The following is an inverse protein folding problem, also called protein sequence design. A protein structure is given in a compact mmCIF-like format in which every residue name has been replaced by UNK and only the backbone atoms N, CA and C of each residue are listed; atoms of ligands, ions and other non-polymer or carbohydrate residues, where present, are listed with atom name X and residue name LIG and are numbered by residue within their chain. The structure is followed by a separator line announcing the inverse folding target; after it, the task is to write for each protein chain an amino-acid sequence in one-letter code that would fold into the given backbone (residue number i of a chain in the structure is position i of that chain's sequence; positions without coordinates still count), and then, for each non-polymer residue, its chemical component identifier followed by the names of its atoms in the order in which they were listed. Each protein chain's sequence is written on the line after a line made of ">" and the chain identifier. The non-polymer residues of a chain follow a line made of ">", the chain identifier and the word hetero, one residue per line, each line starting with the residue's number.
data_IF_694237974436
#
_entry.id   IF_694237974436
#
_cell.length_a   1.000
_cell.length_b   1.000
_cell.length_c   1.000
_cell.angle_alpha   90.00
_cell.angle_beta   90.00
_cell.angle_gamma   90.00
#
_symmetry.space_group_name_H-M   'P 1'
#
loop_
_entity.id
_entity.type
_entity.pdbx_description
1 polymer ?
#
# COMPACT_ATOMS: atom_id res chain seq x y z
N UNK A 1 19.65 19.10 1.10
CA UNK A 1 18.63 18.01 0.42
C UNK A 1 17.23 17.85 0.71
N UNK A 2 16.40 18.05 -0.44
CA UNK A 2 14.97 17.80 -0.77
C UNK A 2 14.45 16.56 -0.05
N UNK A 3 13.12 17.28 0.77
CA UNK A 3 12.43 15.94 1.64
C UNK A 3 11.69 15.20 0.53
N UNK A 4 12.30 13.99 0.90
CA UNK A 4 11.97 12.98 -0.58
C UNK A 4 11.59 11.80 0.78
N UNK A 5 10.20 10.99 0.65
CA UNK A 5 10.29 9.75 1.18
C UNK A 5 11.49 8.70 1.07
N UNK A 6 11.58 8.07 2.47
CA UNK A 6 12.76 7.12 2.42
C UNK A 6 12.17 5.63 3.39
N UNK A 7 12.41 4.77 2.87
CA UNK A 7 11.76 3.48 3.78
C UNK A 7 12.91 3.67 4.98
N UNK A 8 11.98 3.14 6.38
CA UNK A 8 13.30 3.39 7.50
C UNK A 8 12.05 2.31 8.31
N UNK A 9 13.11 1.41 9.21
CA UNK A 9 12.65 0.92 10.29
C UNK A 9 12.44 1.81 11.58
N UNK A 10 11.13 1.82 12.47
CA UNK A 10 10.83 2.78 13.45
C UNK A 10 10.61 1.43 14.63
N UNK A 11 11.13 2.02 15.61
CA UNK A 11 10.69 0.68 16.57
C UNK A 11 10.31 1.80 18.02
N UNK A 12 10.21 2.95 18.03
CA UNK A 12 9.99 3.73 18.87
C UNK A 12 8.29 4.20 18.28
N UNK A 13 7.35 4.64 20.16
CA UNK A 13 6.14 5.67 19.25
C UNK A 13 6.08 6.61 18.72
N UNK A 14 7.29 7.35 19.20
CA UNK A 14 7.75 8.89 18.58
C UNK A 14 8.21 8.62 16.98
N UNK A 15 8.89 7.67 16.88
CA UNK A 15 9.48 7.50 15.43
C UNK A 15 8.42 7.20 14.56
N UNK A 16 7.42 6.43 14.90
CA UNK A 16 6.45 5.90 14.19
C UNK A 16 5.34 7.15 14.48
N UNK A 17 5.22 8.18 14.90
CA UNK A 17 3.95 9.13 14.79
C UNK A 17 4.62 9.87 14.07
N UNK A 18 6.24 10.36 13.88
CA UNK A 18 6.50 10.94 12.93
C UNK A 18 7.00 10.71 11.70
N UNK A 19 6.35 9.61 11.42
CA UNK A 19 6.46 8.83 9.94
C UNK A 19 4.64 9.18 9.51
N UNK A 20 3.89 9.82 10.33
CA UNK A 20 2.55 9.86 9.32
C UNK A 20 2.72 10.86 8.50
N UNK A 21 1.16 10.40 7.59
CA UNK A 21 0.90 11.49 6.43
C UNK A 21 1.41 10.79 5.37
N UNK A 22 0.34 10.71 3.83
CA UNK A 22 0.68 10.01 3.33
C UNK A 22 1.97 11.08 2.05
N UNK A 23 2.68 10.12 1.64
CA UNK A 23 3.65 10.36 0.37
C UNK A 23 3.12 9.60 -0.94
N UNK A 24 2.78 11.20 -1.75
CA UNK A 24 2.21 10.42 -3.03
C UNK A 24 2.76 10.37 -4.53
N UNK A 25 4.54 9.85 -3.65
CA UNK A 25 5.45 9.50 -4.19
C UNK A 25 6.36 8.08 -4.18
N UNK A 26 6.31 7.22 -4.80
CA UNK A 26 6.99 6.00 -4.50
C UNK A 26 7.94 5.81 -3.76
N UNK A 27 8.06 4.82 -2.82
CA UNK A 27 8.84 4.78 -1.36
C UNK A 27 8.99 3.08 -1.63
N UNK A 28 10.06 2.60 -1.55
CA UNK A 28 9.95 0.94 -1.42
C UNK A 28 10.27 0.40 -0.41
N UNK A 29 9.35 0.66 0.70
CA UNK A 29 9.41 0.12 1.60
C UNK A 29 10.07 -1.26 2.00
N UNK A 30 9.46 -2.28 1.18
CA UNK A 30 10.15 -3.63 1.09
C UNK A 30 11.82 -3.22 1.58
N UNK A 31 12.43 -2.40 1.36
CA UNK A 31 14.02 -2.36 1.48
C UNK A 31 13.93 -2.18 3.05
N UNK A 32 13.40 -1.42 3.92
CA UNK A 32 13.42 -1.34 4.93
C UNK A 32 13.66 -2.76 6.05
N UNK A 33 13.48 -3.87 5.59
CA UNK A 33 13.09 -5.12 6.20
C UNK A 33 14.93 -5.55 5.64
N UNK A 34 15.30 -5.02 5.17
CA UNK A 34 17.25 -5.69 5.34
C UNK A 34 17.55 -5.13 6.28
N UNK A 35 17.10 -3.45 6.74
CA UNK A 35 17.94 -2.82 7.99
C UNK A 35 17.09 -3.40 9.52
N UNK A 36 15.86 -4.11 9.22
CA UNK A 36 15.03 -4.61 10.51
C UNK A 36 15.83 -6.18 11.06
N UNK A 37 16.36 -7.11 9.46
CA UNK A 37 16.94 -7.89 9.61
C UNK A 37 18.47 -7.73 10.41
N UNK A 38 19.20 -6.61 10.03
CA UNK A 38 20.98 -6.61 10.74
C UNK A 38 20.13 -5.57 12.19
N UNK A 39 19.21 -4.82 12.61
CA UNK A 39 18.74 -4.85 13.93
C UNK A 39 18.07 -5.78 14.74
N UNK A 40 18.08 -7.47 14.14
CA UNK A 40 17.83 -8.09 14.70
C UNK A 40 15.89 -8.75 15.07
N UNK A 41 15.58 -7.67 14.48
CA UNK A 41 13.89 -7.79 14.56
C UNK A 41 13.36 -9.11 13.74
N UNK A 42 12.58 -9.82 14.45
CA UNK A 42 12.04 -10.95 14.24
C UNK A 42 10.37 -11.03 14.49
N UNK A 43 9.63 -9.53 14.71
CA UNK A 43 8.25 -9.53 14.60
C UNK A 43 8.35 -8.24 14.59
N UNK A 44 8.21 -7.96 12.74
CA UNK A 44 7.91 -6.61 12.25
C UNK A 44 6.35 -6.34 11.14
N UNK A 45 5.88 -5.40 11.80
CA UNK A 45 4.46 -4.43 11.36
C UNK A 45 5.19 -3.72 10.20
N UNK A 46 4.93 -4.39 8.91
CA UNK A 46 5.03 -3.83 7.39
C UNK A 46 4.00 -2.90 6.91
N UNK A 47 3.93 -1.40 7.02
CA UNK A 47 2.81 -0.56 6.37
C UNK A 47 3.34 -0.68 4.85
N UNK A 48 2.79 -0.44 3.86
CA UNK A 48 3.02 -0.44 2.65
C UNK A 48 1.58 -0.70 1.43
N UNK A 49 1.67 0.13 0.61
CA UNK A 49 0.38 -0.20 -0.71
C UNK A 49 0.55 -1.56 -1.43
N UNK A 50 -0.69 -1.57 -2.02
CA UNK A 50 -0.91 -2.71 -2.52
C UNK A 50 -0.09 -3.71 -3.13
N UNK A 51 0.97 -3.12 -3.73
CA UNK A 51 2.42 -4.01 -5.05
C UNK A 51 3.49 -4.01 -3.68
N UNK A 52 3.65 -3.74 -2.39
CA UNK A 52 4.34 -3.61 -0.91
C UNK A 52 3.92 -4.86 -0.51
N UNK A 53 2.65 -4.94 -0.23
CA UNK A 53 1.81 -5.91 0.48
C UNK A 53 2.34 -7.00 -0.21
N UNK A 54 2.09 -7.34 -1.44
CA UNK A 54 2.12 -8.33 -2.23
C UNK A 54 3.63 -9.61 -2.45
N UNK A 55 4.21 -9.10 -2.79
CA UNK A 55 5.78 -9.43 -2.67
C UNK A 55 6.16 -9.99 -1.08
N UNK A 56 5.88 -9.67 -0.01
CA UNK A 56 5.59 -9.74 1.12
C UNK A 56 5.32 -11.32 1.24
N UNK A 57 3.82 -11.16 0.83
CA UNK A 57 2.72 -12.52 1.09
C UNK A 57 3.26 -13.27 0.07
N UNK A 58 4.03 -13.12 -0.88
CA UNK A 58 4.08 -13.99 -2.08
C UNK A 58 5.45 -14.75 -1.25
N UNK A 59 6.37 -14.15 -0.57
CA UNK A 59 7.88 -14.81 -0.45
C UNK A 59 7.65 -15.33 0.87
N UNK A 60 6.10 -15.02 1.45
CA UNK A 60 6.07 -15.98 2.96
C UNK A 60 5.54 -17.09 2.81
N UNK A 61 4.68 -16.84 1.27
CA UNK A 61 3.94 -18.25 0.89
C UNK A 61 4.53 -18.96 -0.18
N UNK A 62 5.96 -18.84 -0.48
CA UNK A 62 6.73 -19.52 -1.19
C UNK A 62 7.16 -20.77 -0.50
N UNK A 63 7.19 -22.03 -1.31
CA UNK A 63 6.53 -23.52 -0.43
C UNK A 63 8.52 -23.56 -1.15
N UNK A 64 9.59 -23.87 -0.34
CA UNK A 64 10.62 -24.09 0.02
C UNK A 64 10.93 -26.01 0.06
N UNK A 65 9.45 -26.87 0.26
CA UNK A 65 9.91 -28.03 0.23
C UNK A 65 10.45 -28.87 -0.72
N UNK A 66 10.72 -28.31 -1.72
CA UNK A 66 10.64 -28.78 -2.94
C UNK A 66 12.68 -28.75 -2.70
N UNK A 67 13.10 -27.48 -2.14
CA UNK A 67 14.94 -27.70 -1.54
C UNK A 67 15.05 -29.00 -1.74
N UNK A 68 13.94 -29.78 -0.68
CA UNK A 68 14.91 -30.89 0.17
C UNK A 68 14.65 -32.37 -1.03
N UNK A 69 15.87 -32.80 -1.63
CA UNK A 69 15.53 -33.90 -2.33
C UNK A 69 16.54 -35.27 -2.04
N UNK A 70 16.53 -34.85 -0.55
CA UNK A 70 17.45 -35.92 -0.02
C UNK A 70 18.85 -36.02 0.43
N UNK A 71 19.69 -35.21 -1.36
CA UNK A 71 20.66 -35.17 -1.25
C UNK A 71 21.67 -33.64 -0.75
N UNK A 72 21.17 -32.95 -0.04
CA UNK A 72 21.50 -31.94 0.15
C UNK A 72 22.05 -31.60 1.41
N UNK A 73 23.39 -30.77 1.75
CA UNK A 73 23.03 -31.08 3.58
C UNK A 73 22.71 -29.81 4.10
N UNK A 74 21.85 -30.15 5.13
CA UNK A 74 21.29 -29.01 5.62
C UNK A 74 21.74 -27.28 5.55
N UNK A 75 22.61 -27.11 5.95
CA UNK A 75 23.48 -25.70 5.43
C UNK A 75 23.04 -25.53 4.25
N UNK A 76 22.48 -26.01 3.43
CA UNK A 76 22.41 -25.61 1.58
C UNK A 76 21.34 -24.99 1.66
N UNK A 77 19.97 -26.25 2.46
CA UNK A 77 18.66 -26.03 2.21
C UNK A 77 18.27 -24.68 2.94
N UNK A 78 18.67 -24.55 4.84
CA UNK A 78 18.52 -23.40 4.55
C UNK A 78 19.36 -22.24 4.13
N UNK A 79 20.12 -22.17 3.83
CA UNK A 79 20.86 -20.99 2.94
C UNK A 79 19.73 -20.77 1.72
N UNK A 80 19.15 -21.28 0.81
CA UNK A 80 18.25 -21.60 -0.43
C UNK A 80 16.54 -21.28 0.15
N UNK A 81 16.43 -21.45 1.57
CA UNK A 81 15.45 -21.10 2.07
C UNK A 81 15.36 -19.88 2.32
N UNK A 82 16.24 -19.52 3.07
CA UNK A 82 16.93 -17.86 3.31
C UNK A 82 16.44 -17.13 2.23
N UNK A 83 16.97 -17.46 0.87
CA UNK A 83 16.68 -16.90 -0.26
C UNK A 83 15.41 -17.04 -1.10
N UNK A 84 14.82 -17.75 -0.78
CA UNK A 84 13.49 -17.65 -1.30
C UNK A 84 12.32 -16.84 -0.64
N UNK A 85 12.71 -17.24 0.69
CA UNK A 85 11.69 -16.87 1.81
C UNK A 85 12.51 -14.96 1.98
N UNK A 86 13.38 -14.67 1.52
CA UNK A 86 14.00 -13.33 2.10
C UNK A 86 13.62 -13.03 3.20
N UNK A 87 12.91 -11.84 3.22
CA UNK A 87 12.26 -11.20 4.50
C UNK A 87 10.86 -11.79 4.98
N UNK A 88 10.54 -12.65 4.84
CA UNK A 88 9.26 -12.89 4.76
C UNK A 88 8.90 -13.44 6.25
N UNK A 89 9.65 -13.97 7.07
CA UNK A 89 9.55 -14.87 7.93
C UNK A 89 9.76 -14.02 8.92
N UNK A 90 9.98 -12.33 8.94
CA UNK A 90 10.38 -11.88 10.29
C UNK A 90 9.02 -10.75 10.69
N UNK A 91 7.97 -10.57 9.29
CA UNK A 91 7.32 -9.57 9.07
C UNK A 91 5.74 -10.83 9.65
N UNK A 92 5.66 -9.75 10.90
CA UNK A 92 4.56 -10.65 11.36
C UNK A 92 2.99 -10.11 11.06
N UNK A 93 2.94 -8.97 11.03
CA UNK A 93 2.07 -8.03 10.83
C UNK A 93 1.84 -7.47 9.35
N UNK A 94 0.87 -7.22 8.33
CA UNK A 94 1.03 -6.29 7.67
C UNK A 94 -0.23 -5.32 7.77
N UNK A 95 0.18 -3.61 7.49
CA UNK A 95 -1.14 -2.60 7.18
C UNK A 95 -0.82 -2.15 6.27
N UNK A 96 -1.93 -2.35 5.26
CA UNK A 96 -1.99 -2.37 3.39
C UNK A 96 -2.86 -0.87 3.35
N UNK A 97 -2.27 0.04 2.73
CA UNK A 97 -2.94 1.11 2.48
C UNK A 97 -3.26 1.24 0.82
N UNK A 98 -4.51 1.63 0.91
CA UNK A 98 -5.26 1.89 -0.09
C UNK A 98 -4.69 2.84 -1.11
N UNK A 99 -4.50 2.43 -2.80
CA UNK A 99 -3.71 2.82 -3.63
C UNK A 99 -4.35 3.26 -4.84
N UNK A 100 -4.58 4.12 -5.58
CA UNK A 100 -4.61 4.15 -7.14
C UNK A 100 -3.29 4.20 -7.77
N UNK A 101 -2.69 5.01 -7.98
CA UNK A 101 -1.66 5.33 -8.65
C UNK A 101 -0.88 6.25 -7.45
N UNK A 102 0.70 5.59 -7.73
CA UNK A 102 1.56 7.14 -7.23
C UNK A 102 2.28 7.62 -8.22
N UNK A 103 2.88 8.90 -8.07
CA UNK A 103 4.15 9.60 -8.95
C UNK A 103 5.16 9.84 -8.74
N UNK A 104 6.16 9.96 -9.52
CA UNK A 104 7.57 9.92 -9.82
C UNK A 104 8.00 11.08 -8.48
N UNK A 105 9.07 11.29 -8.31
CA UNK A 105 9.44 12.25 -7.05
C UNK A 105 10.10 13.09 -8.14
N UNK A 106 10.95 12.77 -9.14
CA UNK A 106 11.61 13.84 -10.09
C UNK A 106 10.79 14.68 -10.82
N UNK A 107 9.40 14.01 -11.40
CA UNK A 107 8.50 14.34 -12.08
C UNK A 107 7.34 15.19 -11.53
N UNK A 108 6.61 15.16 -10.36
CA UNK A 108 5.89 15.87 -9.73
C UNK A 108 6.31 16.52 -8.79
N UNK A 109 7.13 15.90 -8.15
CA UNK A 109 7.72 17.08 -6.78
C UNK A 109 9.03 18.30 -7.29
N UNK A 110 10.20 17.43 -8.08
CA UNK A 110 10.99 18.48 -8.68
C UNK A 110 10.76 19.65 -9.71
N UNK A 111 9.90 18.62 -11.00
CA UNK A 111 9.69 19.07 -12.22
C UNK A 111 8.17 20.22 -11.88
N UNK A 112 7.23 19.34 -11.50
CA UNK A 112 6.11 20.16 -11.69
C UNK A 112 5.94 21.33 -10.32
N UNK A 113 6.26 21.24 -8.88
CA UNK A 113 5.63 21.95 -8.11
C UNK A 113 7.20 22.81 -7.64
N UNK A 114 8.11 21.89 -7.90
CA UNK A 114 9.62 23.45 -7.64
C UNK A 114 9.41 24.02 -8.68
N UNK A 115 9.66 23.70 -9.75
CA UNK A 115 10.28 23.96 -10.81
C UNK A 115 9.26 25.06 -11.66
N UNK A 116 8.03 24.35 -12.46
CA UNK A 116 6.84 24.80 -13.42
C UNK A 116 6.02 25.93 -12.15
N UNK A 117 5.61 25.29 -11.26
CA UNK A 117 4.54 26.01 -10.18
C UNK A 117 5.42 27.26 -9.12
N UNK A 118 6.66 26.61 -9.09
CA UNK A 118 7.80 27.52 -8.02
C UNK A 118 7.47 27.25 -6.70
N UNK A 119 7.47 26.52 -6.20
CA UNK A 119 6.45 26.06 -5.00
C UNK A 119 7.73 25.36 -3.97
N UNK A 120 8.76 26.02 -3.90
CA UNK A 120 9.83 25.35 -3.23
C UNK A 120 9.49 24.17 -1.96
N UNK A 121 10.11 23.12 -2.64
CA UNK A 121 9.58 21.85 -1.80
C UNK A 121 9.71 22.05 0.04
N UNK A 122 10.41 22.63 0.48
CA UNK A 122 10.97 23.01 2.18
C UNK A 122 9.36 24.14 2.17
N UNK A 123 8.72 24.77 1.65
CA UNK A 123 7.91 25.56 2.10
C UNK A 123 6.37 24.62 1.74
N UNK A 124 6.82 23.39 1.62
CA UNK A 124 5.76 22.26 1.62
C UNK A 124 5.29 21.96 2.87
N UNK A 125 3.87 22.16 3.78
CA UNK A 125 3.74 21.64 4.93
C UNK A 125 3.05 19.95 4.98
N UNK A 126 2.30 19.75 3.90
CA UNK A 126 1.53 18.75 4.07
C UNK A 126 0.63 18.75 2.31
N UNK A 127 0.79 17.35 1.55
CA UNK A 127 0.30 17.18 0.40
C UNK A 127 -0.98 15.88 0.38
N UNK A 128 -1.84 16.85 -0.35
CA UNK A 128 -2.72 15.62 -0.54
C UNK A 128 -3.84 15.42 -1.43
N UNK A 129 -4.31 13.89 -2.21
CA UNK A 129 -5.17 14.08 -3.34
C UNK A 129 -6.43 13.31 -3.04
N UNK A 130 -7.28 14.87 -3.29
CA UNK A 130 -8.63 14.16 -3.31
C UNK A 130 -9.84 14.66 -4.40
N UNK A 131 -9.17 14.01 -5.74
CA UNK A 131 -10.08 14.23 -6.72
C UNK A 131 -9.34 15.63 -7.57
N UNK A 132 -8.09 16.40 -6.67
CA UNK A 132 -7.41 17.18 -7.27
C UNK A 132 -6.05 16.92 -6.04
N UNK A 133 -5.18 17.75 -6.37
CA UNK A 133 -3.75 17.83 -5.65
C UNK A 133 -3.79 19.34 -4.90
N UNK A 134 -4.04 18.65 -3.52
CA UNK A 134 -3.62 19.99 -2.62
C UNK A 134 -2.80 19.72 -1.80
N UNK A 135 -1.65 20.91 -1.66
CA UNK A 135 -0.59 21.32 -1.24
C UNK A 135 -0.68 22.72 -0.21
N UNK A 136 -0.43 22.30 0.73
CA UNK A 136 -0.57 23.03 2.09
C UNK A 136 0.80 23.54 2.36
N UNK A 137 0.97 25.05 2.41
CA UNK A 137 2.38 25.37 2.29
C UNK A 137 2.41 26.09 3.78
N UNK A 138 3.77 25.91 4.15
CA UNK A 138 3.86 26.61 6.01
C UNK A 138 3.16 27.67 6.30
N UNK A 139 3.27 28.81 5.54
CA UNK A 139 2.67 29.92 5.46
C UNK A 139 1.16 30.14 5.75
N UNK A 140 0.42 28.96 5.18
CA UNK A 140 -1.15 28.47 5.51
C UNK A 140 -1.78 28.80 4.18
N UNK A 141 -1.43 29.03 3.25
CA UNK A 141 -1.51 29.16 1.50
C UNK A 141 -2.19 27.73 1.60
N UNK A 142 -3.16 27.53 0.76
CA UNK A 142 -3.50 26.39 0.01
C UNK A 142 -3.26 26.33 -1.23
N UNK A 143 -2.46 25.74 -2.01
CA UNK A 143 -2.27 25.66 -3.55
C UNK A 143 -3.53 24.74 -4.09
N UNK A 144 -4.02 24.72 -5.23
CA UNK A 144 -4.49 23.17 -5.69
C UNK A 144 -3.94 23.44 -7.45
N UNK A 145 -4.04 22.21 -7.71
CA UNK A 145 -4.26 21.34 -8.64
C UNK A 145 -4.74 20.59 -9.45
N UNK A 146 -5.26 20.86 -10.68
CA UNK A 146 -6.15 19.37 -11.49
C UNK A 146 -5.27 18.13 -11.33
N UNK A 147 -5.77 16.88 -10.65
CA UNK A 147 -5.52 15.55 -10.90
C UNK A 147 -4.52 15.54 -12.02
N UNK A 148 -5.35 15.71 -13.22
CA UNK A 148 -4.93 15.14 -14.54
C UNK A 148 -3.67 15.40 -14.75
N UNK A 149 -3.12 16.83 -14.26
CA UNK A 149 -1.88 17.26 -14.86
C UNK A 149 -0.76 16.57 -13.52
N UNK A 150 -0.81 16.44 -12.65
CA UNK A 150 -0.56 15.07 -11.50
C UNK A 150 -0.31 13.79 -12.30
N UNK A 151 -1.23 13.21 -13.02
CA UNK A 151 -1.46 11.66 -13.62
C UNK A 151 -0.17 11.94 -14.72
N UNK A 152 0.04 13.01 -15.44
CA UNK A 152 0.88 13.38 -16.57
C UNK A 152 2.35 12.42 -15.93
N UNK A 153 2.64 12.75 -14.55
CA UNK A 153 4.07 12.00 -13.64
C UNK A 153 3.95 10.56 -12.53
N UNK A 154 2.22 10.31 -13.29
CA UNK A 154 1.71 9.13 -12.70
C UNK A 154 2.97 7.79 -13.29
N UNK A 155 3.69 6.84 -12.32
CA UNK A 155 4.38 5.92 -12.44
C UNK A 155 4.02 4.86 -13.30
N UNK A 156 4.44 4.63 -14.29
CA UNK A 156 3.36 3.61 -15.60
C UNK A 156 3.10 2.26 -15.14
N UNK A 157 4.15 1.73 -13.99
CA UNK A 157 3.60 0.47 -13.74
C UNK A 157 2.40 0.54 -12.85
N UNK A 158 1.75 1.87 -12.18
CA UNK A 158 0.72 1.65 -11.46
C UNK A 158 -0.51 1.38 -12.77
N UNK A 159 -0.48 1.60 -14.05
CA UNK A 159 -1.75 0.94 -15.28
C UNK A 159 -1.78 -0.40 -15.15
N UNK A 160 -0.80 -1.00 -14.24
CA UNK A 160 -0.78 -2.19 -14.39
C UNK A 160 -1.42 -3.25 -13.17
N UNK A 161 -1.53 -2.27 -12.33
CA UNK A 161 -1.46 -2.73 -11.02
C UNK A 161 -3.30 -2.96 -10.66
N UNK A 162 -3.62 -4.57 -10.44
CA UNK A 162 -5.17 -4.86 -10.46
C UNK A 162 -5.92 -4.74 -8.99
N UNK A 163 -5.00 -3.94 -8.09
CA UNK A 163 -5.22 -4.43 -6.62
C UNK A 163 -5.28 -2.73 -6.10
N UNK A 164 -6.48 -2.49 -5.33
CA UNK A 164 -6.87 -1.11 -5.15
C UNK A 164 -6.57 -1.31 -3.25
N UNK A 165 -7.14 -1.82 -2.73
CA UNK A 165 -7.41 -2.44 -1.19
C UNK A 165 -6.39 -2.93 -0.45
N UNK A 166 -5.34 -3.20 -1.01
CA UNK A 166 -4.67 -4.13 -0.19
C UNK A 166 -4.84 -5.49 -0.08
N UNK A 167 -5.46 -6.27 -1.04
CA UNK A 167 -6.18 -7.13 -0.33
C UNK A 167 -5.34 -8.07 0.22
N UNK A 168 -3.86 -8.12 0.13
CA UNK A 168 -3.12 -9.04 0.84
C UNK A 168 -2.56 -8.85 2.38
N UNK A 169 -3.56 -7.37 2.57
CA UNK A 169 -2.47 -7.24 4.17
C UNK A 169 -3.38 -7.65 5.00
N UNK A 170 -2.89 -7.66 6.56
CA UNK A 170 -4.11 -8.26 7.48
C UNK A 170 -4.92 -7.33 7.80
N UNK A 171 -4.85 -5.76 7.97
CA UNK A 171 -5.53 -4.71 7.97
C UNK A 171 -5.15 -3.94 6.73
N UNK A 172 -6.16 -3.09 6.02
CA UNK A 172 -6.55 -2.20 5.07
C UNK A 172 -7.04 -1.00 5.52
N UNK A 173 -6.28 0.00 5.24
CA UNK A 173 -6.41 1.49 5.81
C UNK A 173 -6.41 2.42 4.21
N UNK A 174 -7.39 3.35 4.37
CA UNK A 174 -7.21 4.39 3.35
C UNK A 174 -8.47 5.28 3.65
N UNK A 175 -8.37 6.76 3.21
CA UNK A 175 -9.17 8.13 3.51
C UNK A 175 -9.91 8.35 2.41
N UNK A 176 -10.44 7.34 1.25
CA UNK A 176 -11.19 7.68 0.13
C UNK A 176 -12.02 7.53 0.47
N UNK A 177 -13.08 9.13 -0.10
CA UNK A 177 -14.30 9.46 0.15
C UNK A 177 -14.62 9.94 1.53
N UNK A 178 -13.84 9.89 2.39
CA UNK A 178 -14.14 9.87 3.68
C UNK A 178 -13.16 11.16 4.18
N UNK A 179 -14.35 12.49 5.13
CA UNK A 179 -13.60 13.39 5.71
C UNK A 179 -13.27 12.85 6.74
N UNK A 180 -12.37 12.87 7.71
CA UNK A 180 -11.95 12.80 8.99
C UNK A 180 -12.02 11.36 9.66
N UNK A 181 -12.21 10.23 8.85
CA UNK A 181 -12.19 9.03 8.75
C UNK A 181 -11.13 7.72 8.44
N UNK A 182 -11.03 6.90 8.88
CA UNK A 182 -10.77 6.05 8.28
C UNK A 182 -10.99 4.82 7.97
N UNK A 183 -11.01 4.34 5.87
CA UNK A 183 -11.81 3.29 5.97
C UNK A 183 -10.92 2.11 6.37
N UNK A 184 -11.24 1.20 7.44
CA UNK A 184 -10.31 -0.33 7.83
C UNK A 184 -11.42 -1.31 7.33
N UNK A 185 -10.72 -2.32 6.41
CA UNK A 185 -11.42 -3.30 5.79
C UNK A 185 -10.39 -4.27 6.62
N UNK A 186 -11.03 -5.38 7.93
CA UNK A 186 -10.39 -6.28 8.62
C UNK A 186 -10.38 -7.95 7.91
N UNK A 187 -9.14 -8.26 7.46
CA UNK A 187 -8.76 -9.23 6.30
C UNK A 187 -8.44 -10.50 6.79
N UNK A 188 -7.57 -10.13 8.26
CA UNK A 188 -6.98 -11.51 8.65
C UNK A 188 -7.74 -11.73 10.25
N UNK A 189 -7.75 -12.95 10.70
CA UNK A 189 -8.06 -13.10 12.40
C UNK A 189 -7.08 -12.43 13.03
N UNK A 190 -5.84 -11.92 12.54
CA UNK A 190 -5.20 -11.41 13.84
C UNK A 190 -5.22 -9.90 13.55
N UNK A 191 -5.98 -9.42 12.06
CA UNK A 191 -5.92 -8.46 11.93
C UNK A 191 -7.24 -8.14 12.26
N UNK A 192 -8.25 -8.86 12.14
CA UNK A 192 -9.64 -8.24 13.49
C UNK A 192 -9.64 -8.28 14.88
N UNK A 193 -8.41 -9.26 15.97
CA UNK A 193 -7.83 -9.57 17.11
C UNK A 193 -7.35 -8.37 17.27
N UNK A 194 -6.26 -7.80 16.71
CA UNK A 194 -5.71 -6.18 17.05
C UNK A 194 -6.97 -5.19 17.23
N UNK A 195 -7.66 -5.21 16.00
CA UNK A 195 -8.65 -4.10 16.00
C UNK A 195 -9.45 -4.26 17.20
N UNK A 196 -10.08 -5.48 17.15
CA UNK A 196 -11.25 -5.24 18.48
C UNK A 196 -10.41 -4.75 19.81
N UNK A 197 -9.35 -5.17 19.94
CA UNK A 197 -8.25 -5.00 20.96
C UNK A 197 -8.13 -3.86 21.28
N UNK A 198 -7.84 -2.84 19.98
CA UNK A 198 -7.81 -1.13 19.97
C UNK A 198 -9.13 -0.95 20.34
N UNK A 199 -10.42 -1.02 19.84
CA UNK A 199 -11.76 -0.90 20.27
C UNK A 199 -12.06 -0.92 21.77
N UNK A 200 -11.51 -2.02 22.37
CA UNK A 200 -12.06 -2.28 23.62
C UNK A 200 -10.95 -1.54 24.53
N UNK A 201 -10.06 -1.08 23.93
CA UNK A 201 -9.24 -0.15 24.90
C UNK A 201 -9.67 1.24 24.79
N UNK A 202 -10.38 1.71 23.98
CA UNK A 202 -10.53 3.21 23.99
C UNK A 202 -9.80 3.61 22.69
N UNK A 203 -8.96 2.91 22.16
CA UNK A 203 -8.04 3.90 21.43
C UNK A 203 -8.66 4.24 19.74
N UNK A 204 -9.62 3.27 19.87
CA UNK A 204 -10.39 3.63 18.33
C UNK A 204 -11.61 4.01 18.15
N UNK A 205 -12.18 5.27 17.99
CA UNK A 205 -13.86 4.91 17.28
C UNK A 205 -13.77 4.99 16.64
N UNK A 206 -14.81 3.83 16.22
CA UNK A 206 -15.64 3.39 15.08
C UNK A 206 -16.87 3.32 14.49
N UNK A 207 -17.10 3.91 13.27
CA UNK A 207 -18.89 3.30 12.64
C UNK A 207 -18.79 2.82 11.70
N UNK A 208 -20.43 1.90 11.61
CA UNK A 208 -20.43 1.05 10.44
C UNK A 208 -20.06 1.83 9.25
N UNK A 209 -19.41 1.21 8.04
CA UNK A 209 -19.19 1.76 6.68
C UNK A 209 -20.64 1.68 6.21
N UNK A 210 -22.04 1.45 6.70
CA UNK A 210 -22.89 1.49 6.11
C UNK A 210 -23.65 2.81 6.10
N UNK A 211 -23.15 3.50 7.21
CA UNK A 211 -23.54 5.07 7.38
C UNK A 211 -22.61 5.61 6.29
N UNK A 212 -21.81 5.45 5.97
CA UNK A 212 -21.16 6.08 4.80
C UNK A 212 -21.31 5.47 3.09
N UNK A 213 -22.46 5.50 2.85
CA UNK A 213 -22.63 4.85 0.97
C UNK A 213 -21.93 5.62 0.13
N UNK A 214 -22.07 7.03 0.12
CA UNK A 214 -20.74 7.67 -0.97
C UNK A 214 -19.12 7.31 -0.72
N UNK A 215 -18.34 6.98 0.78
CA UNK A 215 -17.70 6.29 0.48
C UNK A 215 -17.30 4.99 -0.05
N UNK A 216 -18.39 4.07 0.38
CA UNK A 216 -18.55 2.68 -0.31
C UNK A 216 -18.64 2.91 -1.76
N UNK A 217 -19.46 3.97 -2.25
CA UNK A 217 -19.59 3.45 -3.66
C UNK A 217 -18.00 4.15 -4.56
N UNK A 218 -17.30 4.76 -3.62
CA UNK A 218 -16.27 5.33 -4.13
C UNK A 218 -14.86 4.19 -3.84
N UNK A 219 -15.22 3.15 -3.24
CA UNK A 219 -14.35 2.09 -2.65
C UNK A 219 -14.59 1.21 -4.06
N UNK A 220 -15.66 1.06 -3.49
CA UNK A 220 -15.97 -0.04 -4.75
C UNK A 220 -15.70 0.04 -6.28
N UNK A 221 -16.22 1.85 -6.90
CA UNK A 221 -15.86 1.89 -7.86
C UNK A 221 -14.32 2.07 -8.17
N UNK A 222 -13.60 2.33 -7.16
CA UNK A 222 -12.21 2.79 -7.76
C UNK A 222 -11.33 0.98 -7.51
N UNK A 223 -11.71 0.31 -6.91
CA UNK A 223 -11.33 -1.17 -7.16
C UNK A 223 -11.81 -1.98 -8.30
N UNK A 224 -13.37 -1.74 -8.70
CA UNK A 224 -13.22 -2.22 -9.84
C UNK A 224 -12.44 -1.80 -10.74
N UNK A 225 -12.18 -0.62 -10.77
CA UNK A 225 -11.13 0.57 -12.39
C UNK A 225 -10.31 -0.37 -11.87
N UNK A 226 -9.47 -0.30 -10.75
CA UNK A 226 -8.35 -1.23 -10.45
C UNK A 226 -8.01 -2.25 -11.04
N UNK A 227 -9.11 -3.23 -10.98
CA UNK A 227 -9.13 -4.48 -11.09
C UNK A 227 -9.09 -4.95 -13.00
N UNK A 228 -9.86 -3.66 -13.91
CA UNK A 228 -9.53 -3.82 -14.88
C UNK A 228 -8.58 -3.34 -15.85
N UNK A 229 -7.80 -2.43 -14.83
CA UNK A 229 -5.72 -2.25 -15.40
C UNK A 229 -5.57 -3.51 -15.84
N UNK A 230 -6.05 -4.84 -15.70
CA UNK A 230 -4.88 -6.03 -15.33
C UNK A 230 -5.08 -6.93 -17.13
N UNK A 231 -4.23 -6.75 -17.96
CA UNK A 231 -4.58 -6.78 -19.45
C UNK A 231 -4.95 -8.51 -19.06
N UNK A 232 -5.94 -8.47 -20.22
CA UNK A 232 -6.13 -10.40 -20.56
C UNK A 232 -4.67 -10.69 -21.57
N UNK A 233 -4.18 -11.71 -21.38
CA UNK A 233 -3.18 -12.40 -22.13
C UNK A 233 -3.76 -12.28 -23.86
N UNK A 234 -3.24 -12.48 -24.97
CA UNK A 234 -3.91 -12.39 -25.89
C UNK A 234 -3.97 -14.14 -26.21
N UNK A 235 -5.16 -14.27 -26.83
CA UNK A 235 -5.97 -15.86 -26.79
C UNK A 235 -6.33 -16.44 -25.13
N UNK A 236 -6.05 -15.17 -24.75
CA UNK A 236 -7.17 -16.01 -23.04
C UNK A 236 -8.71 -15.47 -23.02
N UNK A 237 -9.53 -15.56 -21.92
CA UNK A 237 -10.26 -14.75 -21.48
C UNK A 237 -10.45 -14.48 -20.53
N UNK A 238 -11.23 -13.23 -20.14
CA UNK A 238 -10.84 -12.78 -18.85
C UNK A 238 -10.80 -13.05 -17.89
N UNK A 239 -11.50 -14.27 -17.87
CA UNK A 239 -11.36 -15.39 -16.67
C UNK A 239 -10.11 -16.21 -16.53
N UNK A 240 -9.24 -15.55 -17.43
CA UNK A 240 -7.92 -16.02 -17.26
C UNK A 240 -7.23 -15.04 -15.86
N UNK A 241 -7.29 -14.05 -16.09
CA UNK A 241 -7.04 -13.09 -15.17
C UNK A 241 -8.42 -12.90 -14.06
N UNK A 242 -9.04 -13.80 -14.01
CA UNK A 242 -10.34 -13.99 -13.19
C UNK A 242 -11.05 -15.26 -13.39
N UNK A 243 -10.06 -16.60 -12.18
CA UNK A 243 -10.25 -18.08 -12.35
C UNK A 243 -11.37 -18.31 -12.00
N UNK A 244 -12.11 -19.24 -12.02
CA UNK A 244 -13.37 -19.52 -11.56
C UNK A 244 -12.86 -20.25 -10.45
N UNK A 245 -13.97 -19.97 -9.34
CA UNK A 245 -13.59 -19.85 -8.03
C UNK A 245 -12.91 -19.36 -7.23
N UNK A 246 -12.54 -17.84 -8.13
CA UNK A 246 -11.59 -16.61 -7.30
C UNK A 246 -13.54 -15.74 -6.78
N UNK A 247 -13.06 -16.06 -5.24
CA UNK A 247 -14.42 -15.05 -4.77
C UNK A 247 -14.64 -13.33 -5.33
N UNK A 248 -16.41 -13.94 -5.66
CA UNK A 248 -16.68 -12.49 -6.29
C UNK A 248 -16.94 -11.96 -5.33
N UNK A 249 -16.57 -10.74 -5.87
CA UNK A 249 -16.47 -9.23 -4.74
C UNK A 249 -17.22 -8.12 -5.19
N UNK A 250 -17.79 -7.50 -3.87
CA UNK A 250 -19.47 -6.67 -4.57
C UNK A 250 -18.69 -5.37 -5.68
N UNK A 251 -17.12 -5.35 -5.65
CA UNK A 251 -16.71 -3.97 -6.82
C UNK A 251 -16.83 -5.39 -8.36
N UNK A 252 -16.83 -6.45 -7.97
CA UNK A 252 -16.77 -7.07 -9.46
C UNK A 252 -17.95 -6.84 -10.56
N UNK A 253 -17.58 -6.28 -11.91
CA UNK A 253 -18.83 -6.51 -13.18
C UNK A 253 -19.76 -7.34 -12.63
N UNK A 254 -21.00 -7.70 -13.33
CA UNK A 254 -21.97 -8.21 -13.33
C UNK A 254 -21.82 -9.73 -14.27
N UNK A 255 -21.72 -10.75 -13.77
CA UNK A 255 -21.88 -11.80 -14.30
C UNK A 255 -22.03 -11.44 -16.09
N UNK A 256 -21.77 -11.83 -17.35
CA UNK A 256 -22.39 -11.39 -18.43
C UNK A 256 -23.36 -12.39 -18.89
#
# INVERSE_FOLDING_TARGET
>A
MHAAPKPKVVTTLADAISSASSWYTYCPNDLALADAERMGLRKVCFVGVPCQVTPVRKIQLADTSFLDNGRKKPKHIERQTKFLKGFGDIVSFTVGLLCTEVFTYEGLMVEKIDREMGIPLTEIKKFNVKGKVLIYRKDGELVEMKLRHAQEYARPECHHCGDFSAELADISCGGVGCMDWTITILRSEKGESLFDDMVRRGLLETRSMDEFENSMTVLLRLTKKQRERVPVPPGRTPRYVRPEGYPPVPADPPAA
#
